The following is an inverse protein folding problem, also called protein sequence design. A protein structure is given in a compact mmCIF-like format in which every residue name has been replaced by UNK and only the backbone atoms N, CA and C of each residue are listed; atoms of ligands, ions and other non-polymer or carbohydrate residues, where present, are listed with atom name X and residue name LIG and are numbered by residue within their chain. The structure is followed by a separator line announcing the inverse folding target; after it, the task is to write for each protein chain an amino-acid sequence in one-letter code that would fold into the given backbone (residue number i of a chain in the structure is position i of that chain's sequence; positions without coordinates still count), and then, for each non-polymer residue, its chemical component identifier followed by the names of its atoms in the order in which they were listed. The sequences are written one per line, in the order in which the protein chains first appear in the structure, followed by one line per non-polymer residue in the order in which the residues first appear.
data_IF_648853960738
#
_entry.id   IF_648853960738
#
_cell.length_a   1.000
_cell.length_b   1.000
_cell.length_c   1.000
_cell.angle_alpha   90.00
_cell.angle_beta   90.00
_cell.angle_gamma   90.00
#
_symmetry.space_group_name_H-M   'P 1'
#
loop_
_entity.id
_entity.type
_entity.pdbx_description
1 polymer ?
#
# COMPACT_ATOMS: atom_id res chain seq x y z
N UNK A 1 14.00 13.68 -14.10
CA UNK A 1 13.16 12.91 -13.71
C UNK A 1 13.43 11.89 -13.03
N UNK A 2 12.63 11.06 -11.75
CA UNK A 2 13.08 10.20 -10.99
C UNK A 2 12.47 9.00 -11.69
N UNK A 3 12.81 7.95 -11.94
CA UNK A 3 12.52 7.21 -12.22
C UNK A 3 12.10 6.06 -11.38
N UNK A 4 12.66 5.67 -9.93
CA UNK A 4 12.92 5.09 -8.45
C UNK A 4 11.26 5.14 -8.53
N UNK A 5 10.69 4.06 -8.16
CA UNK A 5 9.63 4.18 -7.32
C UNK A 5 9.59 5.12 -5.97
N UNK A 6 8.57 5.84 -5.38
CA UNK A 6 8.16 6.01 -4.61
C UNK A 6 6.89 5.60 -3.65
N UNK A 7 6.30 5.51 -2.74
CA UNK A 7 5.42 5.44 -2.13
C UNK A 7 4.22 7.00 -1.65
N UNK A 8 3.28 7.00 -1.25
CA UNK A 8 2.43 7.68 -1.10
C UNK A 8 2.32 8.56 0.06
N UNK A 9 2.85 7.25 1.22
CA UNK A 9 3.31 7.96 2.47
C UNK A 9 4.86 8.48 2.79
N UNK A 10 5.33 8.25 1.64
CA UNK A 10 6.73 9.10 1.63
C UNK A 10 5.91 11.17 0.99
N UNK A 11 4.80 11.56 0.86
CA UNK A 11 4.35 12.68 0.21
C UNK A 11 4.37 13.64 1.49
N UNK A 12 3.53 12.99 2.36
CA UNK A 12 3.83 13.94 4.04
C UNK A 12 5.00 14.46 4.53
N UNK A 13 6.02 13.52 4.92
CA UNK A 13 7.53 13.83 5.31
C UNK A 13 8.14 14.59 4.42
N UNK A 14 7.87 14.78 3.31
CA UNK A 14 8.19 15.63 1.92
C UNK A 14 8.01 16.75 2.29
N UNK A 15 6.87 17.40 2.29
CA UNK A 15 6.43 18.50 2.06
C UNK A 15 7.12 19.14 3.50
N UNK A 16 6.97 18.32 4.74
CA UNK A 16 7.31 19.26 6.02
C UNK A 16 8.52 19.44 5.88
N UNK A 17 9.73 18.35 5.05
CA UNK A 17 10.95 19.06 5.20
C UNK A 17 10.88 20.30 4.24
N UNK A 18 10.43 19.96 3.36
CA UNK A 18 10.12 21.57 1.92
C UNK A 18 10.10 22.94 2.43
N UNK A 19 9.18 22.92 3.73
CA UNK A 19 8.24 23.97 4.74
C UNK A 19 9.45 24.04 5.38
N UNK A 20 10.09 23.49 5.48
CA UNK A 20 11.05 23.69 7.34
C UNK A 20 10.68 22.90 8.69
N UNK A 21 9.56 22.39 8.30
CA UNK A 21 8.94 21.79 9.81
C UNK A 21 9.78 20.41 9.60
N UNK A 22 11.09 20.51 11.00
CA UNK A 22 12.10 19.44 11.13
C UNK A 22 11.38 18.84 12.27
N UNK A 23 10.18 18.90 13.10
CA UNK A 23 9.58 18.71 14.08
C UNK A 23 9.87 16.87 14.06
N UNK A 24 9.75 16.15 15.13
CA UNK A 24 9.72 15.16 15.67
C UNK A 24 8.30 15.03 14.96
N UNK A 25 8.43 13.83 14.22
CA UNK A 25 7.31 13.83 13.40
C UNK A 25 6.87 12.61 13.78
N UNK A 26 6.93 11.87 14.76
CA UNK A 26 6.92 10.56 15.57
C UNK A 26 7.40 9.43 14.57
N UNK A 27 6.07 8.53 14.75
CA UNK A 27 5.98 7.10 14.17
C UNK A 27 5.44 6.83 12.86
N UNK A 28 6.46 8.27 11.77
CA UNK A 28 5.47 7.74 10.67
C UNK A 28 6.27 6.73 9.51
N UNK A 29 5.25 6.11 9.07
CA UNK A 29 5.82 5.34 7.78
C UNK A 29 6.76 5.62 6.60
N UNK A 30 6.80 7.17 6.69
CA UNK A 30 6.79 7.82 5.10
C UNK A 30 8.75 8.28 5.80
N UNK A 31 9.15 8.68 4.67
CA UNK A 31 10.35 8.94 4.16
C UNK A 31 10.75 10.03 3.59
N UNK A 32 11.16 11.48 3.83
CA UNK A 32 11.55 12.42 2.57
C UNK A 32 12.05 12.21 1.55
N UNK A 33 11.64 12.47 0.11
CA UNK A 33 11.79 12.35 -1.04
C UNK A 33 12.75 13.62 -1.67
N UNK A 34 12.89 14.58 -0.69
CA UNK A 34 14.08 15.57 -1.28
C UNK A 34 15.14 15.07 -1.51
N UNK A 35 16.07 14.36 -0.97
CA UNK A 35 17.40 14.21 -1.54
C UNK A 35 17.13 13.76 -3.05
N UNK A 36 15.88 12.73 -3.60
CA UNK A 36 15.68 12.53 -4.94
C UNK A 36 15.60 14.07 -5.47
N UNK A 37 14.88 15.06 -5.41
CA UNK A 37 14.56 15.72 -5.75
C UNK A 37 15.91 17.35 -6.12
N UNK A 38 16.86 16.44 -5.36
CA UNK A 38 18.08 16.96 -4.92
C UNK A 38 19.33 15.88 -5.92
N UNK A 39 18.95 15.36 -6.78
CA UNK A 39 19.32 14.22 -7.37
C UNK A 39 20.39 13.24 -6.37
N UNK A 40 20.25 12.55 -5.48
CA UNK A 40 20.83 11.86 -4.49
C UNK A 40 20.35 10.51 -4.58
N UNK A 41 20.73 9.60 -4.36
CA UNK A 41 20.08 8.42 -4.38
C UNK A 41 19.44 8.08 -3.28
N UNK A 42 18.41 7.22 -2.92
CA UNK A 42 17.61 6.10 -2.17
C UNK A 42 17.62 5.14 -2.27
N UNK A 43 17.88 4.65 -1.13
CA UNK A 43 17.29 3.04 -0.64
C UNK A 43 16.12 3.00 -1.70
N UNK A 44 15.48 1.79 -2.39
CA UNK A 44 14.39 1.80 -2.55
C UNK A 44 13.57 1.36 -1.74
N UNK A 45 12.20 1.40 -1.14
CA UNK A 45 11.53 1.03 0.00
C UNK A 45 10.16 0.01 -0.98
N UNK A 46 9.97 -0.85 -0.66
CA UNK A 46 8.56 -1.41 -1.16
C UNK A 46 7.14 -0.86 -0.95
N UNK A 47 6.36 -0.40 -1.70
CA UNK A 47 4.84 -0.12 -1.56
C UNK A 47 4.38 -0.99 -0.97
N UNK A 48 3.42 -0.58 -0.03
CA UNK A 48 2.15 -1.81 0.34
C UNK A 48 1.04 -1.44 -0.05
N UNK A 49 0.47 -2.38 -0.75
CA UNK A 49 -0.56 -2.23 -1.58
C UNK A 49 -2.05 -3.32 -0.84
N UNK A 50 -2.96 -2.45 -0.42
CA UNK A 50 -4.32 -3.03 -0.11
C UNK A 50 -5.12 -2.42 -0.82
N UNK A 51 -6.62 -3.79 -1.42
CA UNK A 51 -7.23 -3.41 -2.30
C UNK A 51 -8.31 -3.73 -1.10
N UNK A 52 -9.59 -3.11 -0.76
CA UNK A 52 -10.80 -2.59 0.24
C UNK A 52 -12.37 -2.57 -0.64
N UNK A 53 -12.35 -3.04 -1.79
CA UNK A 53 -13.78 -2.94 -2.74
C UNK A 53 -14.40 -2.96 -1.72
N UNK A 54 -15.95 -2.12 -1.64
CA UNK A 54 -17.14 -3.08 -1.42
C UNK A 54 -17.55 -3.96 -2.47
N UNK A 55 -17.09 -3.58 -3.86
CA UNK A 55 -17.53 -4.37 -4.39
C UNK A 55 -16.64 -6.46 -4.51
N UNK A 56 -15.87 -6.32 -3.99
CA UNK A 56 -15.16 -7.29 -3.88
C UNK A 56 -15.56 -8.32 -3.09
N UNK A 57 -16.73 -8.41 -2.92
CA UNK A 57 -17.52 -9.28 -2.37
C UNK A 57 -17.16 -10.88 -2.62
N UNK A 58 -16.86 -10.99 -3.95
CA UNK A 58 -16.40 -12.51 -4.70
C UNK A 58 -14.94 -12.82 -4.66
N UNK A 59 -13.76 -11.50 -4.52
CA UNK A 59 -12.47 -11.81 -4.15
C UNK A 59 -11.43 -11.67 -2.53
N UNK A 60 -12.04 -10.96 -1.83
CA UNK A 60 -12.20 -10.98 -0.35
C UNK A 60 -11.50 -9.63 -0.97
N UNK A 61 -10.59 -9.53 0.32
CA UNK A 61 -9.62 -8.10 0.41
C UNK A 61 -7.84 -8.91 -0.18
N UNK A 62 -7.95 -8.14 -0.81
CA UNK A 62 -6.36 -8.24 -1.52
C UNK A 62 -5.43 -7.84 -0.61
N UNK A 63 -4.01 -8.14 -0.59
CA UNK A 63 -2.68 -7.22 -0.06
C UNK A 63 -1.39 -7.69 -1.01
N UNK A 64 -0.46 -6.92 -0.96
CA UNK A 64 0.78 -6.88 -2.00
C UNK A 64 1.75 -5.88 -1.40
N UNK A 65 2.69 -5.75 -2.21
CA UNK A 65 3.52 -5.13 -2.42
C UNK A 65 4.09 -4.73 -3.72
N UNK A 66 4.77 -3.57 -3.85
CA UNK A 66 5.13 -3.25 -5.23
C UNK A 66 6.69 -2.81 -5.70
N UNK A 67 7.32 -3.11 -5.75
CA UNK A 67 8.88 -2.34 -6.43
C UNK A 67 8.52 -2.39 -8.02
N UNK A 68 10.24 -1.07 -8.00
CA UNK A 68 10.27 -1.00 -9.21
C UNK A 68 10.21 -2.46 -10.52
N UNK A 69 10.75 -3.39 -10.27
CA UNK A 69 10.46 -4.24 -10.58
C UNK A 69 9.32 -5.37 -10.63
N UNK A 70 8.80 -5.61 -9.34
CA UNK A 70 8.02 -6.97 -9.25
C UNK A 70 6.34 -6.00 -8.91
N UNK A 71 5.39 -6.73 -8.57
CA UNK A 71 3.89 -6.39 -7.90
C UNK A 71 3.54 -7.61 -7.54
N UNK A 72 3.12 -8.32 -6.41
CA UNK A 72 3.09 -9.11 -5.96
C UNK A 72 1.53 -8.90 -5.07
N UNK A 73 0.60 -10.07 -5.06
CA UNK A 73 -0.55 -9.81 -4.34
C UNK A 73 -1.07 -11.06 -3.65
N UNK A 74 -1.79 -10.94 -3.21
CA UNK A 74 -2.77 -12.45 -2.82
C UNK A 74 -3.59 -11.62 -1.70
N UNK A 75 -4.64 -12.94 -1.27
CA UNK A 75 -5.56 -13.02 -0.49
C UNK A 75 -4.87 -12.31 0.85
N UNK A 76 -5.68 -11.43 1.78
CA UNK A 76 -5.22 -11.44 3.06
C UNK A 76 -5.46 -12.17 3.93
N UNK A 77 -6.61 -12.75 3.96
CA UNK A 77 -7.20 -13.95 4.95
C UNK A 77 -6.35 -15.05 4.47
N UNK A 78 -5.97 -15.66 3.42
CA UNK A 78 -5.79 -17.48 3.18
C UNK A 78 -4.41 -16.69 2.35
N UNK A 79 -2.91 -17.21 2.38
CA UNK A 79 -2.03 -16.65 2.00
C UNK A 79 -1.95 -17.88 1.00
N UNK A 80 -2.84 -18.84 -0.13
CA UNK A 80 -2.41 -19.65 -0.71
C UNK A 80 -3.35 -19.49 -1.80
N UNK A 81 -4.24 -18.12 -1.33
CA UNK A 81 -4.97 -18.30 -2.51
C UNK A 81 -5.20 -16.57 -3.24
N UNK A 82 -5.57 -16.34 -4.63
CA UNK A 82 -5.22 -15.29 -5.46
C UNK A 82 -3.91 -14.71 -5.40
N UNK A 83 -3.30 -15.60 -5.84
CA UNK A 83 -1.41 -15.44 -5.26
C UNK A 83 -1.47 -14.94 -7.21
N UNK A 84 -0.64 -13.63 -7.25
CA UNK A 84 -0.37 -12.84 -8.01
C UNK A 84 0.84 -12.47 -8.08
N UNK A 85 1.87 -12.81 -9.50
CA UNK A 85 2.66 -11.71 -9.80
C UNK A 85 2.88 -11.63 -11.23
N UNK A 86 3.54 -9.82 -11.31
CA UNK A 86 3.62 -9.20 -12.54
C UNK A 86 5.29 -8.64 -12.24
N UNK A 87 5.84 -9.05 -13.91
CA UNK A 87 6.77 -8.88 -13.85
C UNK A 87 6.93 -7.08 -14.78
N UNK A 88 7.30 -6.00 -13.88
CA UNK A 88 6.81 -4.46 -14.09
C UNK A 88 7.75 -3.89 -15.53
N UNK A 89 8.91 -4.52 -15.45
CA UNK A 89 10.13 -4.39 -16.60
C UNK A 89 9.93 -4.71 -17.37
N UNK A 90 9.34 -5.68 -17.83
CA UNK A 90 8.84 -6.87 -19.19
C UNK A 90 7.58 -6.74 -19.57
N UNK A 91 6.25 -6.61 -18.84
CA UNK A 91 5.03 -6.29 -18.61
C UNK A 91 4.40 -5.23 -17.44
N UNK A 92 4.79 -3.26 -17.71
CA UNK A 92 4.22 -2.98 -17.50
C UNK A 92 2.56 -2.61 -17.22
N UNK A 93 2.02 -3.12 -18.33
CA UNK A 93 0.15 -3.37 -18.46
C UNK A 93 -0.40 -4.52 -17.51
N UNK A 94 0.61 -5.01 -16.72
CA UNK A 94 0.27 -6.38 -16.00
C UNK A 94 -0.31 -7.62 -16.59
N UNK A 95 -0.35 -7.43 -17.46
CA UNK A 95 -1.06 -8.54 -18.51
C UNK A 95 -1.19 -9.99 -18.09
N UNK A 96 0.29 -10.62 -17.83
CA UNK A 96 0.67 -12.03 -17.61
C UNK A 96 1.26 -12.45 -15.97
N UNK A 97 0.00 -12.77 -14.86
CA UNK A 97 0.37 -13.80 -13.94
C UNK A 97 1.16 -14.39 -14.05
N UNK A 98 3.42 -14.77 -13.86
CA UNK A 98 4.46 -15.20 -13.34
C UNK A 98 4.39 -15.90 -12.28
N UNK A 99 3.36 -16.14 -11.26
CA UNK A 99 3.54 -16.82 -9.86
C UNK A 99 3.86 -17.93 -10.19
N UNK A 100 3.11 -18.61 -11.02
CA UNK A 100 3.53 -20.23 -11.00
C UNK A 100 4.91 -20.66 -11.52
N UNK A 101 5.56 -19.68 -12.42
CA UNK A 101 6.52 -20.22 -13.00
C UNK A 101 7.86 -19.49 -11.70
N UNK A 102 7.82 -18.67 -10.85
CA UNK A 102 8.73 -17.80 -10.58
C UNK A 102 8.85 -18.10 -8.59
N UNK A 103 8.08 -19.08 -8.29
CA UNK A 103 8.56 -19.60 -6.61
C UNK A 103 9.19 -18.91 -6.27
N UNK A 104 10.41 -18.84 -6.28
CA UNK A 104 11.15 -18.26 -5.32
C UNK A 104 11.20 -16.55 -5.56
N UNK A 105 10.50 -15.63 -6.14
CA UNK A 105 10.37 -14.60 -6.06
C UNK A 105 8.90 -14.09 -5.38
N UNK A 106 8.13 -15.02 -6.11
CA UNK A 106 6.95 -15.42 -5.14
C UNK A 106 7.63 -15.35 -3.27
N UNK A 107 7.96 -16.14 -3.05
CA UNK A 107 9.04 -16.30 -1.78
C UNK A 107 9.24 -14.93 -1.16
N UNK A 108 10.34 -14.66 -1.79
CA UNK A 108 10.73 -12.89 -1.35
C UNK A 108 10.31 -11.82 -1.21
N UNK A 109 9.00 -11.70 -2.30
CA UNK A 109 8.22 -10.73 -2.06
C UNK A 109 6.81 -11.03 -0.72
N UNK A 110 6.77 -12.30 -0.47
CA UNK A 110 5.78 -13.08 0.60
C UNK A 110 6.71 -12.45 1.74
N UNK A 111 8.33 -12.59 1.90
CA UNK A 111 8.85 -12.51 3.23
C UNK A 111 8.91 -10.66 3.27
N UNK A 112 9.02 -9.55 1.94
CA UNK A 112 8.81 -8.56 2.43
C UNK A 112 7.04 -8.03 2.80
N UNK A 113 6.33 -8.55 2.58
CA UNK A 113 4.84 -8.28 2.98
C UNK A 113 4.59 -8.85 4.13
N UNK A 114 5.12 -10.01 4.73
CA UNK A 114 5.11 -10.27 6.14
C UNK A 114 6.18 -9.24 7.20
N UNK A 115 7.36 -9.00 6.77
CA UNK A 115 7.75 -7.99 7.35
C UNK A 115 6.94 -6.88 7.71
N UNK A 116 6.30 -5.73 6.89
CA UNK A 116 5.22 -4.77 6.76
C UNK A 116 4.35 -5.22 7.52
N UNK A 117 3.65 -6.06 6.89
CA UNK A 117 2.13 -6.68 7.73
C UNK A 117 2.62 -6.68 9.50
N UNK A 118 3.81 -7.15 9.85
CA UNK A 118 3.86 -7.48 11.17
C UNK A 118 4.33 -6.65 11.78
N UNK A 119 5.34 -5.47 11.23
CA UNK A 119 6.09 -4.43 11.82
C UNK A 119 4.48 -2.97 12.34
N UNK A 120 3.32 -3.09 11.18
CA UNK A 120 2.38 -2.10 11.22
C UNK A 120 2.02 -2.49 12.66
N UNK A 121 1.99 -1.20 13.47
CA UNK A 121 0.99 -1.35 15.12
C UNK A 121 -0.42 -1.66 14.40
N UNK A 122 -1.52 -2.71 14.69
CA UNK A 122 -2.75 -2.46 14.24
C UNK A 122 -3.39 -1.73 15.29
N UNK A 123 -3.64 -0.42 14.57
CA UNK A 123 -4.42 0.58 15.12
C UNK A 123 -5.90 -0.31 15.21
N UNK A 124 -6.10 -0.86 16.29
CA UNK A 124 -7.85 -1.04 16.35
C UNK A 124 -8.41 0.48 16.23
N UNK A 125 -9.10 0.17 14.94
CA UNK A 125 -10.06 0.77 14.75
C UNK A 125 -11.19 1.22 15.60
N UNK A 126 -11.55 2.04 16.55
CA UNK A 126 -12.75 2.12 17.48
C UNK A 126 -13.90 1.59 16.50
N UNK A 127 -14.18 0.53 17.28
CA UNK A 127 -15.74 -0.34 16.54
C UNK A 127 -16.55 0.94 16.88
N UNK A 128 -16.89 1.21 15.32
CA UNK A 128 -17.97 2.18 15.39
C UNK A 128 -19.47 1.25 16.00
N UNK A 129 -20.46 2.23 16.89
CA UNK A 129 -21.59 1.64 17.67
C UNK A 129 -22.17 1.96 16.47
N UNK A 130 -23.58 1.17 16.73
CA UNK A 130 -24.45 1.01 15.14
C UNK A 130 -25.28 2.21 15.51
N UNK A 131 -25.23 3.37 16.63
CA UNK A 131 -25.48 4.45 16.58
C UNK A 131 -24.95 5.60 15.54
N UNK A 132 -24.01 5.61 16.21
CA UNK A 132 -22.90 6.08 15.29
C UNK A 132 -22.47 5.93 13.65
N UNK A 133 -23.01 4.73 13.45
CA UNK A 133 -22.67 4.24 11.74
C UNK A 133 -24.01 4.81 11.51
N UNK A 134 -25.52 5.06 11.98
CA UNK A 134 -26.66 5.49 11.51
C UNK A 134 -26.09 6.66 11.52
N UNK A 135 -25.52 7.44 12.36
CA UNK A 135 -25.71 8.89 12.15
C UNK A 135 -24.64 9.43 10.75
N UNK A 136 -23.96 8.68 10.65
CA UNK A 136 -22.73 8.68 9.94
C UNK A 136 -23.06 8.81 8.30
N UNK A 137 -23.87 7.35 8.31
CA UNK A 137 -24.60 6.93 7.33
C UNK A 137 -25.77 8.56 6.78
N UNK A 138 -26.62 9.19 7.79
CA UNK A 138 -27.84 10.41 7.80
C UNK A 138 -26.74 11.64 6.95
N UNK A 139 -25.48 11.45 7.67
CA UNK A 139 -25.16 12.29 7.29
C UNK A 139 -24.69 12.47 6.07
N UNK A 140 -24.25 11.41 5.18
CA UNK A 140 -23.33 10.82 4.08
C UNK A 140 -24.72 11.03 2.96
N UNK A 141 -25.97 10.40 3.54
CA UNK A 141 -27.21 10.97 2.27
C UNK A 141 -27.44 12.53 2.19
N UNK A 142 -27.35 13.26 3.20
CA UNK A 142 -27.67 14.52 3.32
C UNK A 142 -26.50 15.39 2.88
N UNK A 143 -25.50 14.78 2.38
CA UNK A 143 -24.38 15.54 1.59
C UNK A 143 -24.26 14.60 0.02
N UNK A 144 -25.21 13.61 -0.32
CA UNK A 144 -25.35 12.78 -1.35
C UNK A 144 -24.51 12.30 -1.89
N UNK A 145 -23.46 11.49 -0.68
CA UNK A 145 -22.55 9.95 -1.11
C UNK A 145 -23.23 8.82 -0.94
N UNK A 146 -25.12 8.94 -0.58
CA UNK A 146 -25.41 7.68 -0.53
C UNK A 146 -26.78 8.09 -1.27
N UNK A 147 -27.24 7.28 -1.85
CA UNK A 147 -28.85 7.33 -2.29
C UNK A 147 -29.34 6.34 -1.62
#
# INVERSE_FOLDING_TARGET
MIKQQVRQVDIFPTLCELVGISSDLGSINGRSLVPLLNKQSLTEEPAYIESGSASAKKLGKVIGIRTSNYKYLRSRKDITKNITLYDLKNDPNETKNIASLNPQIVQEMEKILQKITNSSTVYDSPSITKDEAKKIEAELRKLGYLK
#
